data_IF_694345284057
#
_entry.id   IF_694345284057
#
_cell.length_a   1.000
_cell.length_b   1.000
_cell.length_c   1.000
_cell.angle_alpha   90.00
_cell.angle_beta   90.00
_cell.angle_gamma   90.00
#
_symmetry.space_group_name_H-M   'P 1'
#
loop_
_entity.id
_entity.type
_entity.pdbx_description
1 polymer ?
#
# COMPACT_ATOMS: atom_id res chain seq x y z
N UNK A 1 0.67 -2.64 33.38
CA UNK A 1 2.13 -2.88 32.45
C UNK A 1 1.49 -3.46 31.07
N UNK A 2 0.62 -2.88 30.15
CA UNK A 2 0.12 -3.09 28.86
C UNK A 2 0.51 -4.42 28.62
N UNK A 3 0.05 -5.59 28.08
CA UNK A 3 0.70 -6.68 27.20
C UNK A 3 0.96 -6.34 26.06
N UNK A 4 1.58 -5.29 25.66
CA UNK A 4 1.90 -4.86 24.36
C UNK A 4 3.55 -4.34 24.46
N UNK A 5 4.20 -4.24 25.43
CA UNK A 5 5.43 -3.72 25.64
C UNK A 5 6.97 -4.29 25.63
N UNK A 6 6.38 -5.81 25.96
CA UNK A 6 7.80 -6.67 26.04
C UNK A 6 8.07 -7.32 24.43
N UNK A 7 7.85 -7.46 23.40
CA UNK A 7 7.60 -7.88 22.20
C UNK A 7 7.56 -6.23 21.00
N UNK A 8 8.45 -5.34 21.41
CA UNK A 8 8.81 -4.64 20.29
C UNK A 8 9.58 -5.14 19.53
N UNK A 9 8.99 -5.66 18.11
CA UNK A 9 9.45 -6.15 16.96
C UNK A 9 9.66 -5.26 16.15
N UNK A 10 10.76 -5.07 15.18
CA UNK A 10 10.75 -3.88 14.31
C UNK A 10 9.05 -3.47 13.35
N UNK A 11 9.26 -2.16 12.88
CA UNK A 11 8.29 -1.97 12.08
C UNK A 11 8.12 -2.79 10.82
N UNK A 12 6.85 -2.93 10.52
CA UNK A 12 6.92 -3.91 8.90
C UNK A 12 6.18 -2.88 8.13
N UNK A 13 6.57 -3.42 7.00
CA UNK A 13 6.12 -2.70 5.25
C UNK A 13 4.89 -3.63 4.77
N UNK A 14 3.58 -2.74 4.83
CA UNK A 14 2.15 -3.35 4.22
C UNK A 14 2.59 -2.58 3.11
N UNK A 15 2.05 -3.56 2.20
CA UNK A 15 1.81 -3.00 0.69
C UNK A 15 0.32 -3.52 0.47
N UNK A 16 -0.46 -2.71 0.17
CA UNK A 16 -1.67 -2.81 -0.58
C UNK A 16 -1.69 -2.35 -1.81
N UNK A 17 -1.88 -3.10 -2.64
CA UNK A 17 -2.32 -3.11 -4.11
C UNK A 17 -3.84 -3.72 -4.91
N UNK A 18 -3.63 -3.63 -5.64
CA UNK A 18 -4.40 -4.12 -6.68
C UNK A 18 -5.21 -3.78 -7.74
N UNK A 19 -6.42 -4.09 -8.35
CA UNK A 19 -6.71 -3.03 -9.51
C UNK A 19 -7.07 -1.72 -9.23
N UNK A 20 -7.16 -0.94 -10.23
CA UNK A 20 -7.44 0.53 -10.09
C UNK A 20 -9.20 0.62 -10.32
N UNK A 21 -9.36 1.34 -9.17
CA UNK A 21 -11.08 0.92 -8.77
C UNK A 21 -11.13 0.15 -7.68
N UNK A 22 -10.58 -0.73 -7.22
CA UNK A 22 -10.61 -1.71 -5.92
C UNK A 22 -11.11 -0.71 -4.67
N UNK A 23 -10.60 0.48 -4.56
CA UNK A 23 -11.17 1.07 -2.88
C UNK A 23 -9.76 1.50 -2.22
N UNK A 24 -8.64 1.12 -2.45
CA UNK A 24 -7.82 1.16 -1.92
C UNK A 24 -7.47 2.46 -1.10
N UNK A 25 -7.34 3.69 -1.68
CA UNK A 25 -7.89 4.91 -0.80
C UNK A 25 -8.75 5.23 0.38
N UNK A 26 -9.43 4.34 -0.15
CA UNK A 26 -10.84 4.42 1.10
C UNK A 26 -10.45 3.32 2.34
N UNK A 27 -9.95 2.23 1.86
CA UNK A 27 -9.98 1.17 2.95
C UNK A 27 -8.69 1.75 3.64
N UNK A 28 -7.33 1.99 2.59
CA UNK A 28 -6.20 2.58 3.84
C UNK A 28 -6.11 3.67 3.96
N UNK A 29 -7.26 4.76 4.03
CA UNK A 29 -7.08 5.93 5.01
C UNK A 29 -7.94 5.47 5.93
N UNK A 30 -9.39 4.88 5.70
CA UNK A 30 -9.97 4.21 7.04
C UNK A 30 -8.82 3.28 7.77
N UNK A 31 -8.44 2.53 7.64
CA UNK A 31 -7.37 1.86 8.25
C UNK A 31 -6.27 2.55 9.17
N UNK A 32 -5.79 3.99 8.38
CA UNK A 32 -4.83 4.89 9.08
C UNK A 32 -5.48 5.33 10.30
N UNK A 33 -6.84 6.02 10.27
CA UNK A 33 -7.44 6.68 11.23
C UNK A 33 -7.98 5.36 12.45
N UNK A 34 -8.11 4.30 12.24
CA UNK A 34 -7.64 2.89 13.50
C UNK A 34 -6.78 2.60 13.84
N UNK A 35 -5.34 2.81 13.20
CA UNK A 35 -4.10 2.33 13.77
C UNK A 35 -3.26 3.72 13.64
N UNK A 36 -3.11 4.59 14.65
CA UNK A 36 -2.02 5.63 15.14
C UNK A 36 -0.63 5.59 14.73
N UNK A 37 -0.29 4.29 14.96
CA UNK A 37 0.76 4.17 14.18
C UNK A 37 1.58 3.61 13.19
N UNK A 38 0.65 3.14 12.32
CA UNK A 38 0.59 2.53 10.85
C UNK A 38 0.87 4.06 10.24
N UNK A 39 1.89 4.53 9.78
CA UNK A 39 2.84 5.29 9.16
C UNK A 39 1.96 5.15 7.39
N UNK A 40 1.84 6.64 6.55
CA UNK A 40 1.42 6.16 5.13
C UNK A 40 2.73 6.79 4.27
N UNK A 41 3.34 6.04 3.78
CA UNK A 41 4.23 6.37 2.80
C UNK A 41 3.74 6.99 1.25
N UNK A 42 4.16 8.15 1.10
CA UNK A 42 4.13 9.03 0.25
C UNK A 42 4.88 8.61 -1.23
N UNK A 43 4.06 8.74 -2.23
CA UNK A 43 4.98 8.41 -3.01
C UNK A 43 5.53 9.33 -3.79
N UNK A 44 7.13 9.44 -4.72
CA UNK A 44 6.90 10.95 -5.43
C UNK A 44 6.70 10.43 -6.97
N UNK A 45 6.29 11.48 -7.94
CA UNK A 45 5.61 11.12 -9.17
C UNK A 45 6.22 13.05 -9.61
N UNK A 46 6.65 12.26 -11.08
CA UNK A 46 6.80 13.24 -12.11
C UNK A 46 5.74 14.01 -12.76
N UNK A 47 4.57 13.50 -12.23
CA UNK A 47 2.94 13.73 -13.22
C UNK A 47 2.84 15.54 -12.13
N UNK A 48 2.16 16.19 -12.82
CA UNK A 48 1.91 17.35 -12.14
C UNK A 48 0.88 17.05 -11.86
N UNK A 49 0.42 18.05 -10.45
CA UNK A 49 -0.65 18.03 -9.54
C UNK A 49 -2.16 17.57 -10.25
N UNK A 50 -2.92 16.97 -9.60
CA UNK A 50 -4.76 17.09 -10.41
C UNK A 50 -4.92 18.16 -9.05
N UNK A 51 -6.48 18.54 -9.90
CA UNK A 51 -7.48 18.92 -8.91
C UNK A 51 -7.79 18.74 -7.84
N UNK A 52 -7.61 19.31 -6.98
CA UNK A 52 -7.26 18.29 -5.40
C UNK A 52 -6.40 18.04 -4.81
N UNK A 53 -5.43 17.34 -5.59
CA UNK A 53 -4.16 16.83 -4.73
C UNK A 53 -2.69 17.56 -4.00
N UNK A 54 -2.40 17.31 -2.90
CA UNK A 54 -1.50 18.04 -2.54
C UNK A 54 -0.09 17.54 -2.28
N UNK A 55 0.49 18.66 -2.06
CA UNK A 55 1.89 18.36 -1.79
C UNK A 55 2.26 17.30 -0.65
N UNK A 56 2.84 16.51 -0.56
CA UNK A 56 3.53 15.47 0.33
C UNK A 56 2.61 15.02 1.41
N UNK A 57 1.26 15.15 0.81
CA UNK A 57 0.04 14.35 0.97
C UNK A 57 -0.60 12.81 -0.32
N UNK A 58 -0.64 13.72 -1.01
CA UNK A 58 -1.22 12.45 -2.20
C UNK A 58 -0.29 12.11 -3.02
N UNK A 59 0.93 12.96 -3.18
CA UNK A 59 2.74 12.86 -3.74
C UNK A 59 3.33 13.94 -3.18
N UNK A 60 4.59 13.37 -3.34
CA UNK A 60 5.95 14.33 -3.72
C UNK A 60 5.93 14.33 -5.41
N UNK A 61 5.44 16.00 -5.52
CA UNK A 61 5.02 16.33 -6.92
C UNK A 61 6.75 16.87 -7.48
N UNK A 62 7.61 16.22 -8.12
CA UNK A 62 9.04 16.41 -8.47
C UNK A 62 9.31 16.56 -10.42
N UNK A 63 9.95 18.03 -10.46
CA UNK A 63 10.28 17.88 -11.78
C UNK A 63 10.98 16.87 -11.91
N UNK A 64 11.09 16.29 -13.81
CA UNK A 64 11.72 15.31 -13.72
C UNK A 64 13.58 15.26 -13.92
N UNK A 65 13.91 16.44 -13.77
CA UNK A 65 15.36 16.08 -13.58
C UNK A 65 15.61 16.00 -11.60
N UNK A 66 15.30 16.58 -11.28
CA UNK A 66 15.35 16.01 -9.93
C UNK A 66 14.85 14.62 -9.17
N UNK A 67 14.07 14.20 -9.86
CA UNK A 67 13.41 12.72 -9.64
C UNK A 67 14.46 11.79 -10.55
N UNK A 68 15.24 12.08 -11.37
CA UNK A 68 16.40 11.28 -12.36
C UNK A 68 17.49 11.15 -11.08
N UNK A 69 18.20 12.97 -11.00
CA UNK A 69 19.05 13.08 -9.83
C UNK A 69 18.72 12.01 -8.39
N UNK A 70 17.64 11.85 -7.56
CA UNK A 70 16.95 11.11 -6.70
C UNK A 70 17.41 9.53 -7.13
N UNK A 71 17.04 9.42 -8.39
CA UNK A 71 17.05 7.62 -8.65
C UNK A 71 18.80 7.17 -9.27
N UNK A 72 19.50 8.01 -9.38
CA UNK A 72 21.10 8.00 -9.36
C UNK A 72 21.42 7.80 -8.20
N UNK A 73 20.80 8.80 -6.60
CA UNK A 73 21.34 8.10 -5.69
C UNK A 73 20.66 7.43 -5.26
N UNK A 74 20.02 6.35 -5.79
CA UNK A 74 19.33 5.27 -4.77
C UNK A 74 18.01 5.95 -3.89
N UNK A 75 17.96 6.57 -3.87
CA UNK A 75 16.98 7.64 -2.94
C UNK A 75 15.40 6.82 -2.85
N UNK A 76 14.81 6.10 -3.78
CA UNK A 76 13.89 5.05 -3.54
C UNK A 76 13.78 3.51 -3.75
N UNK A 77 13.15 3.04 -2.89
CA UNK A 77 12.71 1.40 -3.11
C UNK A 77 12.57 0.83 -4.48
N UNK A 78 11.57 1.42 -5.14
CA UNK A 78 11.30 1.14 -6.67
C UNK A 78 11.00 2.54 -7.21
N UNK A 79 11.48 2.34 -8.66
CA UNK A 79 10.64 3.31 -9.59
C UNK A 79 10.23 2.68 -10.83
N UNK A 80 9.30 3.42 -11.10
CA UNK A 80 8.36 2.91 -12.62
C UNK A 80 8.22 4.46 -13.29
N UNK A 81 7.95 4.02 -14.56
CA UNK A 81 7.32 4.84 -15.46
C UNK A 81 6.01 4.21 -15.85
N UNK A 82 4.67 5.17 -15.84
CA UNK A 82 3.68 4.90 -16.05
C UNK A 82 3.00 6.27 -17.07
N UNK A 83 2.58 6.04 -17.84
CA UNK A 83 1.88 6.73 -18.51
C UNK A 83 2.99 8.11 -19.29
N UNK A 84 4.02 8.18 -19.59
CA UNK A 84 5.13 9.06 -19.60
C UNK A 84 5.56 9.81 -18.38
N UNK A 85 5.15 9.57 -17.21
CA UNK A 85 5.31 9.95 -16.07
C UNK A 85 6.34 9.12 -15.16
N UNK A 86 7.53 9.01 -13.92
CA UNK A 86 7.85 8.85 -13.25
C UNK A 86 7.32 8.93 -11.86
N UNK A 87 7.27 7.67 -11.06
CA UNK A 87 6.98 7.32 -9.83
C UNK A 87 7.63 6.37 -9.00
N UNK A 88 8.49 6.68 -7.16
CA UNK A 88 8.60 6.22 -6.85
C UNK A 88 8.67 6.07 -5.55
N UNK A 89 9.24 5.18 -4.84
CA UNK A 89 8.72 5.01 -3.39
C UNK A 89 9.65 5.84 -2.81
N UNK A 90 10.11 6.56 -1.74
CA UNK A 90 11.57 7.36 -1.29
C UNK A 90 11.46 6.17 0.28
N UNK A 91 13.32 5.91 -0.20
CA UNK A 91 13.56 4.89 1.08
C UNK A 91 14.08 5.17 1.89
N UNK A 92 14.25 6.40 2.33
CA UNK A 92 14.77 7.10 3.58
C UNK A 92 13.74 7.11 4.44
N UNK A 93 12.30 7.70 3.98
CA UNK A 93 10.99 7.36 4.87
C UNK A 93 10.77 6.25 5.48
N UNK A 94 10.89 4.77 4.95
CA UNK A 94 10.42 3.85 4.76
C UNK A 94 11.68 3.22 6.48
N UNK A 95 12.56 3.59 5.59
CA UNK A 95 13.82 2.91 6.77
C UNK A 95 13.93 3.53 7.99
N UNK A 96 13.37 4.89 7.98
CA UNK A 96 13.60 5.51 9.17
C UNK A 96 12.74 4.93 10.63
N UNK A 97 11.12 4.88 9.32
CA UNK A 97 10.04 4.98 10.46
C UNK A 97 10.10 3.29 10.27
N UNK A 98 10.42 2.08 10.07
CA UNK A 98 10.31 0.84 10.02
C UNK A 98 11.43 0.44 11.24
N UNK A 99 12.95 1.12 11.50
CA UNK A 99 13.65 1.49 12.48
C UNK A 99 13.22 2.27 13.49
N UNK A 100 12.45 2.58 13.85
CA UNK A 100 11.60 3.52 14.45
C UNK A 100 10.62 2.57 15.24
N UNK A 101 10.66 1.44 14.88
CA UNK A 101 9.30 0.48 15.79
C UNK A 101 7.99 0.95 15.07
N UNK A 102 7.54 2.04 14.17
CA UNK A 102 6.32 2.58 13.39
C UNK A 102 6.03 1.19 12.19
N UNK A 103 4.89 1.28 11.86
CA UNK A 103 4.63 0.35 10.81
C UNK A 103 4.46 1.02 9.16
N UNK A 104 5.03 1.03 8.46
CA UNK A 104 4.57 1.60 7.05
C UNK A 104 3.41 0.79 6.23
N UNK A 105 2.43 1.75 5.83
CA UNK A 105 1.68 1.44 4.65
C UNK A 105 1.87 2.21 3.53
N UNK A 106 1.48 1.34 2.49
CA UNK A 106 1.69 1.63 1.29
C UNK A 106 0.41 1.50 -0.09
N UNK A 107 0.25 2.14 -1.06
CA UNK A 107 -0.84 1.52 -1.91
C UNK A 107 -0.34 1.74 -3.56
N UNK A 108 0.68 1.08 -3.59
CA UNK A 108 1.25 1.05 -5.21
C UNK A 108 -0.02 0.27 -6.51
N UNK A 109 0.76 0.23 -7.57
CA UNK A 109 0.01 -0.94 -8.60
C UNK A 109 0.54 -2.08 -8.30
N UNK A 110 0.24 -2.59 -8.69
CA UNK A 110 0.88 -4.45 -8.54
C UNK A 110 2.20 -4.82 -9.37
N UNK A 111 2.86 -4.08 -9.67
CA UNK A 111 4.18 -3.75 -10.43
C UNK A 111 4.99 -3.62 -9.61
N UNK A 112 4.50 -1.99 -9.20
CA UNK A 112 5.26 -1.54 -8.31
C UNK A 112 5.47 -2.50 -6.84
N UNK A 113 4.35 -2.98 -5.98
CA UNK A 113 4.32 -3.71 -5.19
C UNK A 113 5.21 -4.85 -4.99
N UNK A 114 5.20 -5.58 -6.30
CA UNK A 114 6.28 -6.66 -6.63
C UNK A 114 7.80 -5.83 -6.91
N UNK A 115 8.38 -5.58 -7.40
CA UNK A 115 9.65 -4.52 -7.56
C UNK A 115 9.87 -4.33 -5.87
N UNK A 116 8.76 -3.92 -5.01
CA UNK A 116 8.73 -3.47 -3.30
C UNK A 116 9.16 -4.61 -2.71
N UNK A 117 8.62 -6.08 -3.35
CA UNK A 117 8.77 -7.55 -2.58
C UNK A 117 10.63 -7.76 -2.85
N UNK A 118 10.84 -7.49 -3.93
CA UNK A 118 11.75 -8.03 -4.57
C UNK A 118 13.47 -7.04 -4.10
N UNK A 119 12.72 -5.67 -3.79
CA UNK A 119 14.12 -5.01 -2.55
C UNK A 119 13.89 -4.84 -1.17
N UNK A 120 12.21 -5.06 -0.67
CA UNK A 120 12.28 -5.70 0.42
C UNK A 120 11.38 -6.59 1.06
N UNK A 121 12.58 -7.74 1.00
CA UNK A 121 11.55 -9.33 1.25
C UNK A 121 10.67 -9.34 1.67
N UNK A 122 11.11 -8.73 2.80
CA UNK A 122 9.85 -8.81 4.43
C UNK A 122 8.43 -8.05 4.16
N UNK A 123 8.63 -7.37 3.10
CA UNK A 123 7.22 -6.46 3.19
C UNK A 123 6.19 -7.61 2.68
N UNK A 124 5.31 -7.15 3.68
CA UNK A 124 3.82 -7.92 3.77
C UNK A 124 2.87 -7.61 2.53
N UNK A 125 2.50 -7.99 1.17
CA UNK A 125 1.94 -7.86 0.34
C UNK A 125 0.40 -8.21 0.04
N UNK A 126 -0.63 -7.36 0.81
CA UNK A 126 -2.06 -7.65 0.34
C UNK A 126 -3.02 -7.25 -0.53
N UNK A 127 -3.36 -8.35 -1.35
CA UNK A 127 -4.13 -7.74 -2.62
C UNK A 127 -5.52 -7.46 -2.04
N UNK A 128 -5.96 -6.50 -3.03
CA UNK A 128 -7.17 -6.04 -2.29
C UNK A 128 -7.89 -6.10 -3.78
N UNK A 129 -9.73 -6.91 -4.05
CA UNK A 129 -10.07 -7.00 -4.62
C UNK A 129 -11.19 -6.14 -4.50
N UNK A 130 -12.45 -5.78 -5.48
CA UNK A 130 -13.88 -5.98 -5.02
C UNK A 130 -14.98 -7.14 -5.32
N UNK A 131 -15.81 -7.44 -4.57
CA UNK A 131 -16.34 -8.63 -4.26
C UNK A 131 -16.97 -9.27 -5.41
N UNK A 132 -17.10 -8.28 -6.53
CA UNK A 132 -17.54 -8.34 -8.12
C UNK A 132 -16.48 -7.93 -9.06
N UNK A 133 -16.04 -8.43 -9.51
CA UNK A 133 -15.46 -7.82 -10.88
C UNK A 133 -16.27 -6.51 -11.70
N UNK A 134 -17.45 -7.28 -11.74
CA UNK A 134 -18.30 -6.19 -12.62
C UNK A 134 -18.74 -4.74 -11.88
N UNK A 135 -18.39 -5.03 -9.91
CA UNK A 135 -18.01 -3.71 -8.99
C UNK A 135 -17.25 -2.83 -9.72
N UNK A 136 -16.66 -2.73 -10.40
CA UNK A 136 -14.56 -2.53 -10.49
C UNK A 136 -14.94 -1.21 -11.99
N UNK A 137 -15.92 -2.08 -12.56
CA UNK A 137 -16.72 -1.46 -14.32
C UNK A 137 -17.79 -0.13 -13.63
N UNK A 138 -18.89 -0.88 -12.65
CA UNK A 138 -19.57 0.56 -12.10
C UNK A 138 -18.68 1.54 -11.25
N UNK A 139 -17.41 1.25 -10.01
CA UNK A 139 -16.57 2.07 -9.75
C UNK A 139 -16.06 3.41 -11.22
N UNK A 140 -14.95 2.17 -11.85
CA UNK A 140 -14.73 2.87 -12.83
C UNK A 140 -16.11 4.55 -13.98
N UNK A 141 -16.97 4.14 -14.01
CA UNK A 141 -17.81 4.28 -14.73
C UNK A 141 -18.18 6.08 -14.27
N UNK A 142 -18.45 5.60 -12.46
CA UNK A 142 -18.59 6.83 -11.75
C UNK A 142 -18.42 7.77 -11.55
N UNK A 143 -16.98 7.70 -12.10
CA UNK A 143 -16.00 8.86 -12.11
C UNK A 143 -16.36 10.01 -13.02
N UNK A 144 -17.24 9.75 -14.48
CA UNK A 144 -17.85 10.43 -14.91
C UNK A 144 -16.65 11.43 -16.26
N UNK A 145 -15.42 10.85 -15.99
CA UNK A 145 -14.25 11.33 -16.47
C UNK A 145 -13.56 10.59 -17.86
N UNK A 146 -14.40 9.56 -17.78
CA UNK A 146 -13.51 8.71 -18.48
C UNK A 146 -14.76 7.77 -19.96
N UNK A 147 -13.63 7.72 -21.32
CA UNK A 147 -14.69 6.83 -22.13
C UNK A 147 -15.01 5.25 -22.08
N UNK A 148 -15.89 5.22 -22.73
CA UNK A 148 -16.11 3.11 -22.73
C UNK A 148 -14.55 2.92 -22.81
N UNK A 149 -13.80 3.36 -24.25
CA UNK A 149 -13.02 2.75 -24.51
C UNK A 149 -11.63 2.84 -23.38
N UNK A 150 -12.03 3.94 -22.92
CA UNK A 150 -10.64 3.68 -21.23
C UNK A 150 -10.98 3.06 -20.01
N UNK A 151 -12.37 2.85 -20.21
CA UNK A 151 -12.97 1.89 -19.19
C UNK A 151 -12.67 0.44 -19.37
N UNK A 152 -12.62 0.41 -20.85
CA UNK A 152 -12.06 -1.22 -21.63
C UNK A 152 -10.72 -1.45 -21.39
N UNK A 153 -10.18 -0.64 -21.11
CA UNK A 153 -8.53 -0.47 -21.46
C UNK A 153 -8.30 -1.14 -19.75
N UNK A 154 -8.90 0.14 -18.91
CA UNK A 154 -8.41 -0.41 -17.67
C UNK A 154 -8.66 -1.77 -16.94
N UNK A 155 -10.01 -2.38 -17.50
CA UNK A 155 -10.42 -3.30 -17.41
C UNK A 155 -9.57 -4.75 -17.50
N UNK A 156 -9.19 -4.43 -18.77
CA UNK A 156 -8.07 -5.25 -19.45
C UNK A 156 -6.68 -5.44 -18.68
N UNK A 157 -6.34 -4.39 -18.23
CA UNK A 157 -5.61 -4.13 -16.99
C UNK A 157 -5.25 -5.10 -15.66
N UNK A 158 -6.74 -4.71 -15.39
CA UNK A 158 -7.01 -5.34 -14.26
C UNK A 158 -7.09 -6.96 -14.21
N UNK A 159 -7.77 -7.58 -15.41
CA UNK A 159 -7.56 -8.83 -15.33
C UNK A 159 -6.19 -9.10 -15.89
N UNK A 160 -5.10 -8.39 -16.21
CA UNK A 160 -3.55 -8.91 -16.01
C UNK A 160 -3.60 -8.84 -14.43
N UNK A 161 -3.35 -7.87 -14.13
CA UNK A 161 -3.44 -7.33 -12.48
C UNK A 161 -3.60 -8.78 -11.84
N UNK A 162 -4.63 -9.54 -11.74
CA UNK A 162 -5.42 -10.72 -11.41
C UNK A 162 -4.10 -11.62 -11.46
N UNK A 163 -3.35 -12.13 -12.50
CA UNK A 163 -2.95 -12.82 -12.81
C UNK A 163 -1.59 -13.21 -11.86
N UNK A 164 -1.04 -11.73 -11.27
CA UNK A 164 -0.11 -11.90 -9.92
C UNK A 164 -0.53 -12.28 -8.43
N UNK A 165 -1.73 -12.53 -8.21
CA UNK A 165 -2.79 -12.29 -7.27
C UNK A 165 -1.52 -13.59 -6.44
N UNK A 166 -1.24 -14.76 -7.20
CA UNK A 166 -0.79 -15.78 -6.25
C UNK A 166 1.02 -15.12 -5.94
N UNK A 167 1.35 -14.22 -6.11
CA UNK A 167 2.71 -13.41 -5.27
C UNK A 167 2.05 -12.69 -4.57
N UNK A 168 1.48 -12.63 -3.85
CA UNK A 168 0.56 -11.79 -2.65
C UNK A 168 0.91 -12.75 -1.31
N UNK A 169 1.14 -11.79 -0.47
CA UNK A 169 1.13 -13.26 0.99
C UNK A 169 -0.64 -12.80 1.59
N UNK A 170 -1.43 -11.99 1.05
CA UNK A 170 -2.56 -12.02 1.43
C UNK A 170 -3.68 -11.60 0.46
N UNK A 171 -5.47 -11.66 0.56
CA UNK A 171 -5.99 -11.09 -0.61
C UNK A 171 -7.08 -10.83 0.61
N UNK A 172 -7.47 -9.77 0.54
CA UNK A 172 -8.87 -8.51 0.86
C UNK A 172 -9.71 -8.46 0.23
N UNK A 173 -10.80 -8.82 0.46
CA UNK A 173 -12.30 -8.46 -0.63
C UNK A 173 -12.66 -7.40 -0.50
N UNK A 174 -12.78 -6.45 -0.83
CA UNK A 174 -13.80 -5.11 -0.69
C UNK A 174 -15.05 -5.29 -0.91
N UNK A 175 -15.93 -5.61 -0.10
CA UNK A 175 -17.01 -5.48 -0.33
C UNK A 175 -17.95 -4.47 -0.62
N UNK A 176 -18.87 -4.22 -1.37
CA UNK A 176 -19.76 -2.75 -1.39
C UNK A 176 -21.00 -2.90 -0.25
N UNK A 177 -20.19 -1.93 1.23
CA UNK A 177 -21.17 -2.17 2.20
C UNK A 177 -22.55 -1.62 1.80
N UNK A 178 -23.49 -2.33 2.49
CA UNK A 178 -24.79 -2.00 1.80
C UNK A 178 -25.13 -0.56 3.00
N UNK A 179 -25.98 -0.05 2.48
CA UNK A 179 -26.46 1.41 2.80
C UNK A 179 -26.80 1.53 4.12
N UNK A 180 -26.68 0.29 5.19
CA UNK A 180 -26.98 0.42 6.89
C UNK A 180 -25.79 0.17 7.12
N UNK A 181 -24.37 -0.33 6.87
CA UNK A 181 -23.28 -0.48 7.04
C UNK A 181 -22.27 0.19 6.86
N UNK A 182 -22.70 1.68 6.06
CA UNK A 182 -21.32 2.53 5.81
C UNK A 182 -20.46 2.97 6.39
N UNK A 183 -20.58 2.59 7.65
CA UNK A 183 -20.26 2.85 8.70
C UNK A 183 -19.36 1.49 9.21
N UNK A 184 -19.15 0.82 8.78
CA UNK A 184 -18.17 -0.55 8.61
C UNK A 184 -17.85 -1.17 7.06
N UNK A 185 -16.47 -1.30 6.98
CA UNK A 185 -15.83 -1.40 6.34
C UNK A 185 -15.07 -2.64 6.48
N UNK A 186 -15.93 -3.63 6.44
CA UNK A 186 -15.00 -5.39 6.33
C UNK A 186 -13.74 -5.55 5.71
N UNK A 187 -13.41 -4.48 4.95
CA UNK A 187 -12.13 -4.78 4.09
C UNK A 187 -10.76 -4.16 5.26
N UNK A 188 -11.51 -3.29 6.46
CA UNK A 188 -10.62 -2.23 7.32
C UNK A 188 -10.40 -3.46 8.23
N UNK A 189 -11.80 -4.19 9.03
CA UNK A 189 -11.33 -4.95 9.79
C UNK A 189 -10.32 -6.11 9.61
N UNK A 190 -10.73 -7.02 8.65
CA UNK A 190 -9.58 -7.72 7.90
C UNK A 190 -8.29 -6.88 7.55
N UNK A 191 -7.78 -6.03 7.28
CA UNK A 191 -6.74 -5.50 6.85
C UNK A 191 -6.27 -5.10 8.67
N UNK A 192 -7.02 -5.31 9.37
CA UNK A 192 -6.31 -4.92 10.92
C UNK A 192 -6.02 -5.65 11.59
N UNK A 193 -6.19 -6.80 10.83
CA UNK A 193 -6.29 -8.36 11.59
C UNK A 193 -5.10 -8.54 11.01
N UNK A 194 -4.92 -8.26 9.41
CA UNK A 194 -3.25 -9.04 9.39
C UNK A 194 -2.33 -8.34 9.85
N UNK A 195 -2.28 -6.64 9.51
CA UNK A 195 -1.53 -5.94 10.73
C UNK A 195 -1.02 -6.23 12.13
N UNK A 196 -2.12 -6.79 12.78
CA UNK A 196 -1.66 -7.40 13.78
C UNK A 196 -1.44 -9.00 14.07
N UNK A 197 -1.47 -9.78 12.57
CA UNK A 197 -1.16 -11.12 12.81
C UNK A 197 0.16 -10.85 12.67
N UNK A 198 0.69 -10.46 11.49
CA UNK A 198 1.85 -10.30 11.48
C UNK A 198 3.17 -9.54 12.38
N UNK A 199 2.50 -9.24 13.40
CA UNK A 199 3.37 -8.61 14.16
C UNK A 199 3.80 -9.61 15.41
N UNK A 200 3.12 -10.87 15.54
CA UNK A 200 2.99 -11.85 16.10
C UNK A 200 4.18 -13.13 15.21
N UNK A 201 4.64 -13.24 13.94
CA UNK A 201 5.20 -14.24 13.08
C UNK A 201 6.45 -14.04 13.55
N UNK A 202 6.91 -15.23 13.56
CA UNK A 202 8.65 -15.24 14.33
C UNK A 202 9.50 -14.57 13.06
N UNK A 203 9.13 -14.97 12.07
CA UNK A 203 10.28 -14.34 11.40
C UNK A 203 10.58 -12.90 10.81
N UNK A 204 9.33 -11.97 11.69
CA UNK A 204 10.15 -10.74 11.68
C UNK A 204 11.18 -10.52 12.94
N UNK A 205 11.26 -11.34 13.52
CA UNK A 205 12.02 -11.61 14.80
C UNK A 205 13.73 -11.94 14.17
N UNK A 206 14.99 -11.11 14.52
CA UNK A 206 16.19 -11.18 14.43
C UNK A 206 16.20 -11.89 15.78
N UNK A 207 17.26 -13.12 15.71
CA UNK A 207 18.16 -13.77 17.09
C UNK A 207 18.44 -13.00 18.17
N UNK A 208 18.52 -11.81 18.48
CA UNK A 208 19.34 -10.49 19.42
C UNK A 208 17.45 -9.86 19.68
N UNK A 209 16.44 -9.70 19.17
CA UNK A 209 15.14 -9.72 19.32
C UNK A 209 14.46 -10.64 20.26
N UNK A 210 14.38 -11.94 20.05
CA UNK A 210 14.04 -13.37 21.21
C UNK A 210 15.54 -13.45 22.03
N UNK A 211 16.78 -12.86 22.01
CA UNK A 211 17.05 -12.69 23.45
C UNK A 211 16.96 -11.95 24.82
N UNK A 212 16.35 -11.29 24.02
CA UNK A 212 16.12 -9.93 25.03
C UNK A 212 14.86 -10.74 25.88
N UNK A 213 14.26 -11.50 25.44
CA UNK A 213 13.02 -12.24 26.35
C UNK A 213 13.76 -13.34 27.76
N UNK A 214 14.94 -13.83 27.69
CA UNK A 214 15.77 -14.80 28.37
C UNK A 214 16.03 -13.58 29.14
N UNK A 215 16.28 -12.43 29.60
CA UNK A 215 16.82 -11.55 30.51
C UNK A 215 15.87 -10.84 30.89
N UNK A 216 14.66 -10.93 30.97
CA UNK A 216 12.99 -9.94 31.66
C UNK A 216 12.57 -11.39 32.73
#
# INVERSE_FOLDING_TARGET
MGRGEQLQGPGLLFVVSGPSGAGKDTVVDALRERMPRLRYSVSATTRPPREGEREGKDYFFLDRGLFERKMGESAFLETREYNGNLYGTPRTFIEQTLAGGYDVIMKPEVNGALAIKASFPLAVLIFLLPDKFSHLRLRLAARRTESNEEIAARLAIAHEELKSIRQFDYVVINEQAPPERRDSLPAVDDLEAIVRAERFRIHHYKDDDLKKLETT
#
